data_IF_448951807686
#
_entry.id   IF_448951807686
#
_cell.length_a   1.000
_cell.length_b   1.000
_cell.length_c   1.000
_cell.angle_alpha   90.00
_cell.angle_beta   90.00
_cell.angle_gamma   90.00
#
_symmetry.space_group_name_H-M   'P 1'
#
loop_
_entity.id
_entity.type
_entity.pdbx_description
1 polymer ?
#
# COMPACT_ATOMS: atom_id res chain seq x y z
N UNK A 1 -79.66 20.61 -26.58
CA UNK A 1 -77.73 20.14 -26.52
C UNK A 1 -76.93 21.19 -25.57
N UNK A 2 -76.86 21.40 -24.27
CA UNK A 2 -76.36 22.75 -23.56
C UNK A 2 -75.62 21.33 -22.79
N UNK A 3 -74.07 21.98 -22.35
CA UNK A 3 -72.84 21.18 -21.65
C UNK A 3 -72.66 22.67 -20.81
N UNK A 4 -72.68 22.73 -19.41
CA UNK A 4 -72.17 23.57 -18.76
C UNK A 4 -70.74 23.24 -18.43
N UNK A 5 -69.56 23.85 -17.97
CA UNK A 5 -68.69 23.51 -17.18
C UNK A 5 -68.80 23.61 -16.16
N UNK A 6 -67.47 22.42 -15.48
CA UNK A 6 -67.46 22.39 -14.22
C UNK A 6 -66.47 22.79 -13.72
N UNK A 7 -66.48 23.88 -12.67
CA UNK A 7 -65.11 24.62 -12.00
C UNK A 7 -64.88 23.28 -11.19
N UNK A 8 -63.78 23.12 -10.62
CA UNK A 8 -62.72 22.56 -9.80
C UNK A 8 -62.49 23.58 -8.42
N UNK A 9 -62.81 23.22 -7.48
CA UNK A 9 -62.23 23.99 -6.03
C UNK A 9 -60.85 23.39 -5.63
N UNK A 10 -60.27 23.82 -5.43
CA UNK A 10 -58.64 22.92 -4.25
C UNK A 10 -59.26 23.28 -2.80
N UNK A 11 -59.39 22.59 -2.15
CA UNK A 11 -58.97 22.65 -0.59
C UNK A 11 -57.55 23.33 -0.13
N UNK A 12 -57.72 24.16 0.69
CA UNK A 12 -56.72 24.82 1.61
C UNK A 12 -56.61 23.67 2.75
N UNK A 13 -55.02 22.85 2.69
CA UNK A 13 -54.65 22.24 4.20
C UNK A 13 -54.81 23.22 5.00
N UNK A 14 -54.99 23.19 5.98
CA UNK A 14 -54.85 24.08 7.58
C UNK A 14 -53.69 22.91 8.26
N UNK A 15 -52.22 23.78 8.60
CA UNK A 15 -51.11 23.26 8.98
C UNK A 15 -51.82 23.08 10.31
N UNK A 16 -51.99 22.55 11.17
CA UNK A 16 -51.93 22.18 12.24
C UNK A 16 -50.89 22.88 12.90
N UNK A 17 -50.52 23.77 13.66
CA UNK A 17 -49.42 24.42 14.61
C UNK A 17 -50.08 23.66 15.87
N UNK A 18 -49.16 22.99 16.78
CA UNK A 18 -48.77 22.22 17.50
C UNK A 18 -48.43 22.83 18.43
N UNK A 19 -48.65 23.54 19.28
CA UNK A 19 -48.47 24.97 20.90
C UNK A 19 -46.98 23.71 21.36
N UNK A 20 -46.55 24.14 21.71
CA UNK A 20 -45.55 23.55 22.52
C UNK A 20 -46.31 23.76 23.80
N UNK A 21 -46.23 22.89 24.56
CA UNK A 21 -46.86 22.62 25.97
C UNK A 21 -45.75 23.39 26.96
N UNK A 22 -45.75 24.44 27.47
CA UNK A 22 -44.89 25.07 28.40
C UNK A 22 -44.90 24.14 29.65
N UNK A 23 -43.72 23.46 29.81
CA UNK A 23 -43.57 23.21 30.74
C UNK A 23 -42.92 24.39 32.19
N UNK A 24 -43.91 24.42 33.25
CA UNK A 24 -44.11 25.85 33.65
C UNK A 24 -43.26 25.72 34.85
N UNK A 25 -42.26 24.65 34.72
CA UNK A 25 -41.16 24.06 35.97
C UNK A 25 -39.84 25.04 35.76
N UNK A 26 -39.94 25.41 34.76
CA UNK A 26 -38.38 26.18 34.05
C UNK A 26 -37.76 26.85 34.87
N UNK A 27 -36.95 26.88 36.01
CA UNK A 27 -36.07 27.86 36.80
C UNK A 27 -34.66 28.39 36.09
N UNK A 28 -34.91 28.18 34.73
CA UNK A 28 -33.30 28.89 34.10
C UNK A 28 -33.39 30.40 33.21
N UNK A 29 -32.45 31.02 33.17
CA UNK A 29 -32.60 32.52 32.42
C UNK A 29 -33.20 32.29 31.35
N UNK A 30 -34.50 32.88 30.84
CA UNK A 30 -35.24 33.25 29.56
C UNK A 30 -35.18 34.34 29.37
N UNK A 31 -34.54 34.64 27.93
CA UNK A 31 -34.39 35.58 26.60
C UNK A 31 -35.62 36.22 26.69
N UNK A 32 -35.03 37.86 27.45
CA UNK A 32 -35.82 39.00 27.45
C UNK A 32 -36.83 39.45 26.36
N UNK A 33 -36.39 39.14 25.24
CA UNK A 33 -37.11 39.82 23.88
C UNK A 33 -38.00 38.70 23.41
N UNK A 34 -37.85 37.10 23.85
CA UNK A 34 -38.80 36.25 23.05
C UNK A 34 -39.25 35.28 24.39
N UNK A 35 -39.03 35.28 25.60
CA UNK A 35 -39.80 34.56 26.47
C UNK A 35 -39.08 32.93 26.42
N UNK A 36 -38.28 32.84 24.94
CA UNK A 36 -37.64 31.47 25.03
C UNK A 36 -36.95 31.32 26.19
N UNK A 37 -36.43 29.75 27.02
CA UNK A 37 -35.23 29.46 27.11
C UNK A 37 -34.36 29.76 27.02
N UNK A 38 -33.47 30.32 27.50
CA UNK A 38 -31.58 30.63 26.93
C UNK A 38 -31.44 29.53 27.06
N UNK A 39 -30.95 29.11 25.95
CA UNK A 39 -30.51 27.59 25.56
C UNK A 39 -28.94 28.21 26.13
N UNK A 40 -28.38 27.42 27.50
CA UNK A 40 -27.22 27.53 28.07
C UNK A 40 -26.78 26.68 26.93
N UNK A 41 -25.46 27.09 26.30
CA UNK A 41 -24.48 26.83 25.42
C UNK A 41 -24.43 25.33 26.12
N UNK A 42 -24.52 24.54 25.98
CA UNK A 42 -24.59 22.82 25.88
C UNK A 42 -22.88 22.80 26.15
N UNK A 43 -22.42 22.76 27.16
CA UNK A 43 -20.94 22.68 27.81
C UNK A 43 -20.75 21.07 26.80
N UNK A 44 -20.12 21.27 25.66
CA UNK A 44 -19.34 20.71 25.15
C UNK A 44 -19.54 19.41 25.52
N UNK A 45 -20.05 18.20 25.71
CA UNK A 45 -19.90 17.02 26.71
C UNK A 45 -18.58 16.47 26.21
N UNK A 46 -17.71 16.48 27.38
CA UNK A 46 -16.30 16.18 26.74
C UNK A 46 -16.86 14.80 27.17
N UNK A 47 -17.24 14.05 26.04
CA UNK A 47 -18.00 12.15 26.07
C UNK A 47 -16.17 11.74 25.76
N UNK A 48 -15.54 10.70 26.75
CA UNK A 48 -13.95 10.59 25.84
C UNK A 48 -14.18 9.79 25.13
N UNK A 49 -15.29 9.02 24.42
CA UNK A 49 -15.90 7.61 23.48
C UNK A 49 -16.78 8.53 22.13
N UNK A 50 -16.07 8.64 21.39
CA UNK A 50 -17.28 9.07 20.16
C UNK A 50 -17.72 7.87 19.20
N UNK A 51 -18.71 7.72 19.05
CA UNK A 51 -19.33 6.61 17.81
C UNK A 51 -19.21 6.83 16.46
N UNK A 52 -18.73 6.26 15.61
CA UNK A 52 -18.58 6.61 13.81
C UNK A 52 -19.59 5.86 13.34
N UNK A 53 -19.23 6.54 12.31
CA UNK A 53 -20.48 5.85 10.98
C UNK A 53 -20.28 4.25 10.50
N UNK A 54 -18.92 4.07 10.42
CA UNK A 54 -18.63 2.37 10.33
C UNK A 54 -19.21 1.60 11.36
N UNK A 55 -19.53 2.20 12.56
CA UNK A 55 -19.88 1.28 14.00
C UNK A 55 -19.22 1.14 14.55
N UNK A 56 -17.70 1.61 14.44
CA UNK A 56 -16.67 1.88 15.47
C UNK A 56 -16.83 3.10 16.98
N UNK A 57 -15.52 3.24 17.46
CA UNK A 57 -15.56 4.15 18.08
C UNK A 57 -14.49 4.65 18.72
N UNK A 58 -14.09 6.01 18.84
CA UNK A 58 -12.93 6.85 18.63
C UNK A 58 -13.13 7.24 20.14
N UNK A 59 -11.94 7.03 20.67
CA UNK A 59 -11.05 7.24 22.25
C UNK A 59 -10.56 8.66 21.77
N UNK A 60 -11.12 10.10 22.32
CA UNK A 60 -10.54 10.88 22.43
C UNK A 60 -9.22 11.44 23.22
N UNK A 61 -9.11 10.41 24.62
CA UNK A 61 -8.11 10.13 25.49
C UNK A 61 -7.05 9.51 25.19
N UNK A 62 -7.26 8.30 24.54
CA UNK A 62 -6.09 7.62 23.87
C UNK A 62 -5.81 7.81 22.76
N UNK A 63 -6.11 8.30 22.07
CA UNK A 63 -6.18 8.81 20.63
C UNK A 63 -6.60 7.41 19.43
N UNK A 64 -7.31 6.37 20.04
CA UNK A 64 -7.42 5.41 19.72
C UNK A 64 -9.15 5.02 18.78
N UNK A 65 -9.06 4.18 17.91
CA UNK A 65 -10.06 3.55 17.55
C UNK A 65 -10.17 2.18 18.06
N UNK A 66 -11.57 2.08 18.11
CA UNK A 66 -12.23 0.78 18.82
C UNK A 66 -13.31 0.02 18.06
N UNK A 67 -12.95 -1.46 17.78
CA UNK A 67 -13.84 -2.42 16.78
C UNK A 67 -13.87 -3.55 17.65
N UNK A 68 -15.34 -3.53 17.73
CA UNK A 68 -16.15 -5.09 18.28
C UNK A 68 -16.52 -5.92 16.88
N UNK A 69 -15.77 -7.06 17.13
CA UNK A 69 -16.25 -8.04 16.22
C UNK A 69 -17.17 -8.92 16.43
N UNK A 70 -18.36 -8.58 15.37
CA UNK A 70 -19.51 -9.60 15.70
C UNK A 70 -19.28 -10.72 16.25
N UNK A 71 -19.62 -11.59 17.31
CA UNK A 71 -19.88 -13.04 17.68
C UNK A 71 -18.46 -13.24 18.15
N UNK A 72 -17.70 -12.21 18.67
CA UNK A 72 -16.62 -12.28 19.73
C UNK A 72 -16.51 -11.76 20.65
N UNK A 73 -15.94 -11.68 21.66
CA UNK A 73 -15.73 -10.72 23.17
C UNK A 73 -14.38 -10.21 22.92
N UNK A 74 -14.61 -9.10 23.69
CA UNK A 74 -13.09 -7.87 23.53
C UNK A 74 -13.56 -6.56 22.11
N UNK A 75 -12.51 -6.03 22.62
CA UNK A 75 -12.60 -4.68 21.75
C UNK A 75 -11.09 -4.81 20.58
N UNK A 76 -10.67 -4.70 19.92
CA UNK A 76 -9.70 -4.52 19.37
C UNK A 76 -9.28 -2.75 19.15
N UNK A 77 -8.59 -2.14 19.58
CA UNK A 77 -8.09 -1.02 19.37
C UNK A 77 -7.05 -0.16 18.36
N UNK A 78 -6.89 0.74 18.05
CA UNK A 78 -6.20 1.13 16.60
C UNK A 78 -5.81 2.23 16.87
N UNK A 79 -4.39 2.87 16.45
CA UNK A 79 -3.79 4.18 16.43
C UNK A 79 -4.72 4.89 14.89
N UNK A 80 -5.14 3.87 14.30
CA UNK A 80 -5.69 4.68 12.80
C UNK A 80 -7.20 3.72 12.38
N UNK A 81 -7.97 4.26 11.61
CA UNK A 81 -9.12 3.90 11.13
C UNK A 81 -9.44 3.45 10.24
N UNK A 82 -10.33 2.63 10.02
CA UNK A 82 -10.88 1.42 8.88
C UNK A 82 -10.62 1.67 7.48
N UNK A 83 -9.51 1.69 6.97
CA UNK A 83 -9.44 1.76 5.14
C UNK A 83 -8.41 3.35 5.11
N UNK A 84 -7.78 3.37 6.27
CA UNK A 84 -6.61 4.67 6.40
C UNK A 84 -5.78 4.34 5.88
N UNK A 85 -4.81 5.48 4.85
CA UNK A 85 -3.95 5.08 4.45
C UNK A 85 -2.56 6.04 5.12
N UNK A 86 -1.78 5.42 5.85
CA UNK A 86 -0.40 5.96 6.87
C UNK A 86 1.07 6.17 6.08
N UNK A 87 1.64 6.97 6.61
CA UNK A 87 3.16 6.83 6.15
C UNK A 87 3.87 6.30 7.46
N UNK A 88 3.33 6.50 8.72
CA UNK A 88 3.60 6.61 9.51
C UNK A 88 3.38 5.18 10.52
N UNK A 89 4.12 4.37 11.34
CA UNK A 89 3.79 3.02 11.73
C UNK A 89 2.30 2.96 12.82
N UNK A 90 2.20 2.24 12.90
CA UNK A 90 0.86 1.51 13.21
C UNK A 90 0.42 0.88 14.40
N UNK A 91 -0.18 1.10 15.98
CA UNK A 91 -0.01 0.45 17.12
C UNK A 91 -1.82 -0.42 16.71
N UNK A 92 -1.69 -1.62 17.24
CA UNK A 92 -3.16 -2.17 17.36
C UNK A 92 -2.85 -3.01 18.62
N UNK A 93 -4.11 -3.09 19.19
CA UNK A 93 -4.15 -3.81 20.60
C UNK A 93 -5.17 -4.65 20.23
N UNK A 94 -4.73 -5.78 20.63
CA UNK A 94 -5.75 -7.24 20.33
C UNK A 94 -5.71 -8.17 21.50
N UNK A 95 -7.24 -8.04 21.80
CA UNK A 95 -7.06 -8.82 23.50
C UNK A 95 -6.75 -10.33 23.38
N UNK A 96 -6.37 -10.78 24.89
CA UNK A 96 -5.35 -11.83 25.09
C UNK A 96 -6.48 -13.34 24.89
N UNK A 97 -7.86 -13.20 24.54
CA UNK A 97 -8.53 -14.18 24.46
C UNK A 97 -9.08 -14.48 22.88
N UNK A 98 -8.75 -13.53 22.36
CA UNK A 98 -9.01 -13.37 21.14
C UNK A 98 -8.13 -13.81 19.71
N UNK A 99 -8.07 -14.67 19.00
CA UNK A 99 -7.72 -15.50 17.92
C UNK A 99 -7.04 -14.32 16.35
N UNK A 100 -6.28 -14.22 16.39
CA UNK A 100 -6.17 -13.05 15.20
C UNK A 100 -5.50 -12.90 14.42
N UNK A 101 -5.22 -12.86 13.22
CA UNK A 101 -4.02 -12.75 12.01
C UNK A 101 -3.63 -11.60 11.47
N UNK A 102 -2.68 -11.06 11.56
CA UNK A 102 -2.56 -9.72 10.63
C UNK A 102 -1.82 -10.36 8.91
N UNK A 103 -2.09 -9.80 8.31
CA UNK A 103 -2.15 -10.33 6.91
C UNK A 103 -1.77 -8.86 6.27
N UNK A 104 -0.20 -9.03 6.00
CA UNK A 104 0.17 -8.02 4.60
C UNK A 104 0.17 -8.33 3.76
N UNK A 105 -0.65 -7.56 2.66
CA UNK A 105 -0.43 -8.15 1.29
C UNK A 105 -0.81 -9.06 0.68
N UNK A 106 -2.03 -9.91 1.62
CA UNK A 106 -2.84 -11.01 1.54
C UNK A 106 -2.21 -12.12 2.35
N UNK A 107 -0.70 -12.05 2.76
CA UNK A 107 -0.29 -13.49 3.42
C UNK A 107 -0.11 -13.09 5.07
N UNK A 108 0.08 -14.15 5.32
CA UNK A 108 0.26 -14.08 6.83
C UNK A 108 1.47 -13.68 7.49
N UNK A 109 1.20 -12.99 8.42
CA UNK A 109 2.49 -12.06 8.58
C UNK A 109 3.16 -12.96 9.90
N UNK A 110 4.26 -14.07 10.14
CA UNK A 110 4.47 -14.88 11.12
C UNK A 110 5.04 -14.01 12.53
N UNK A 111 4.25 -13.89 13.50
CA UNK A 111 4.76 -13.27 14.44
C UNK A 111 5.15 -11.53 14.56
N UNK A 112 3.75 -10.93 14.60
CA UNK A 112 3.66 -9.97 13.96
C UNK A 112 4.06 -8.65 15.43
N UNK A 113 4.66 -7.67 15.38
CA UNK A 113 5.03 -7.15 16.26
C UNK A 113 3.98 -5.71 16.00
N UNK A 114 2.67 -6.39 16.63
CA UNK A 114 1.07 -5.01 16.70
C UNK A 114 1.60 -3.87 17.57
N UNK A 115 2.35 -3.94 18.11
CA UNK A 115 2.47 -2.12 18.98
C UNK A 115 3.21 -1.32 18.14
N UNK A 116 3.82 -1.83 16.90
CA UNK A 116 4.83 -1.14 16.28
C UNK A 116 5.03 -1.84 14.87
N UNK A 117 3.73 -1.81 13.87
CA UNK A 117 3.09 -1.85 12.35
C UNK A 117 3.96 -1.36 11.80
N UNK A 118 5.15 -1.33 10.73
CA UNK A 118 6.09 -0.18 10.12
C UNK A 118 6.23 -0.41 8.37
N UNK A 119 6.25 -1.81 8.52
CA UNK A 119 7.02 -2.04 6.85
C UNK A 119 5.86 -1.72 5.86
N UNK A 120 6.25 -1.25 4.87
CA UNK A 120 5.22 -0.86 3.49
C UNK A 120 4.28 -2.16 3.06
N UNK A 121 2.96 -1.77 2.89
CA UNK A 121 2.04 -2.65 2.83
C UNK A 121 0.71 -2.47 2.65
N UNK A 122 -0.41 -3.14 2.36
CA UNK A 122 -1.54 -3.23 2.50
C UNK A 122 -1.87 -4.57 3.50
N UNK A 123 -2.37 -3.98 4.46
CA UNK A 123 -2.70 -4.73 6.12
C UNK A 123 -4.48 -5.19 6.44
N UNK A 124 -4.38 -6.17 6.37
CA UNK A 124 -5.47 -6.35 7.78
C UNK A 124 -5.46 -7.46 8.56
N UNK A 125 -6.44 -6.79 9.44
CA UNK A 125 -6.67 -7.57 10.60
C UNK A 125 -8.17 -9.02 10.68
N UNK A 126 -7.58 -10.20 10.89
CA UNK A 126 -8.94 -11.21 11.02
C UNK A 126 -9.20 -11.94 11.56
N UNK A 127 -9.82 -11.63 12.53
CA UNK A 127 -10.56 -12.36 13.70
C UNK A 127 -10.81 -13.83 13.34
N UNK A 128 -9.97 -15.07 13.87
CA UNK A 128 -10.49 -16.08 13.24
C UNK A 128 -11.19 -16.94 14.40
N UNK A 129 -12.35 -17.55 14.32
CA UNK A 129 -13.16 -18.53 15.33
C UNK A 129 -13.10 -20.10 14.36
N UNK A 130 -14.24 -20.61 15.39
CA UNK A 130 -13.80 -22.46 14.73
C UNK A 130 -14.08 -22.33 13.18
N UNK A 131 -15.47 -21.67 13.02
CA UNK A 131 -15.70 -21.50 11.85
C UNK A 131 -16.10 -20.46 10.67
N UNK A 132 -15.59 -19.57 11.30
CA UNK A 132 -15.73 -17.62 10.68
C UNK A 132 -14.42 -16.94 11.18
N UNK A 133 -14.45 -16.56 9.68
CA UNK A 133 -13.45 -15.60 9.44
C UNK A 133 -14.03 -14.10 9.42
N UNK A 134 -13.39 -13.23 10.55
CA UNK A 134 -14.23 -11.81 10.17
C UNK A 134 -12.98 -10.26 10.23
N UNK A 135 -12.72 -10.13 8.80
CA UNK A 135 -12.10 -8.98 9.10
C UNK A 135 -12.65 -7.84 10.06
N UNK A 136 -11.85 -7.57 11.11
CA UNK A 136 -11.89 -6.29 11.99
C UNK A 136 -11.32 -4.97 11.31
N UNK A 137 -10.03 -5.03 10.52
CA UNK A 137 -9.76 -3.52 10.17
C UNK A 137 -8.94 -3.78 9.22
N UNK A 138 -8.58 -2.77 8.33
CA UNK A 138 -7.49 -2.46 7.53
C UNK A 138 -7.08 -1.43 6.90
N UNK A 139 -5.77 -1.34 6.72
CA UNK A 139 -4.98 0.19 6.50
C UNK A 139 -4.18 -0.29 5.68
N UNK A 140 -3.21 0.57 5.03
CA UNK A 140 -1.77 1.13 4.13
C UNK A 140 -1.24 1.74 5.10
N UNK A 141 0.17 1.34 4.88
CA UNK A 141 1.54 1.66 5.30
C UNK A 141 2.03 1.62 3.71
N UNK A 142 2.45 2.99 3.72
CA UNK A 142 2.99 3.73 2.18
C UNK A 142 4.45 4.41 2.88
N UNK A 143 5.32 4.33 1.74
CA UNK A 143 6.43 5.28 1.70
C UNK A 143 6.00 7.05 1.46
N UNK A 144 6.78 7.81 2.39
CA UNK A 144 6.75 8.97 1.93
C UNK A 144 6.85 9.51 0.69
N UNK A 145 7.69 8.63 -0.17
CA UNK A 145 7.69 9.00 -1.06
C UNK A 145 7.14 7.00 -1.87
N UNK A 146 5.43 7.09 -3.42
CA UNK A 146 5.17 5.88 -3.22
C UNK A 146 5.08 5.89 -4.95
N UNK A 147 4.68 4.87 -5.13
CA UNK A 147 4.18 4.77 -6.29
C UNK A 147 3.08 3.48 -6.72
N UNK A 148 3.06 3.05 -5.61
CA UNK A 148 1.48 1.94 -4.57
C UNK A 148 0.37 3.05 -5.01
N UNK A 149 0.18 4.31 -5.14
CA UNK A 149 -1.57 4.51 -4.90
C UNK A 149 -1.96 5.38 -5.78
N UNK A 150 -2.77 4.80 -6.57
CA UNK A 150 -3.65 5.68 -7.20
C UNK A 150 -5.02 6.08 -7.07
N UNK A 151 -5.62 5.83 -5.83
CA UNK A 151 -6.41 6.55 -5.81
C UNK A 151 -6.26 6.14 -3.83
N UNK A 152 -7.37 7.02 -2.84
CA UNK A 152 -7.27 6.55 -1.91
C UNK A 152 -8.83 7.20 -1.40
N UNK A 153 -9.63 6.46 -0.87
CA UNK A 153 -11.10 6.27 -0.58
C UNK A 153 -10.99 6.36 1.14
N UNK A 154 -11.34 8.40 1.40
CA UNK A 154 -11.38 8.55 3.04
C UNK A 154 -11.89 7.14 3.65
N UNK A 155 -11.78 7.12 5.06
CA UNK A 155 -12.44 6.13 5.90
C UNK A 155 -14.17 6.54 6.12
N UNK A 156 -14.88 5.85 6.03
CA UNK A 156 -16.22 5.95 6.54
C UNK A 156 -16.17 7.24 7.77
N UNK A 157 -17.29 8.02 7.20
CA UNK A 157 -17.56 9.70 8.13
C UNK A 157 -16.34 10.22 7.95
N UNK A 158 -15.07 10.28 7.22
CA UNK A 158 -14.34 11.29 7.03
C UNK A 158 -14.35 12.14 5.92
N UNK A 159 -13.83 13.64 5.85
CA UNK A 159 -14.46 14.54 4.92
C UNK A 159 -12.90 14.98 4.45
N UNK A 160 -12.45 15.50 2.90
CA UNK A 160 -11.67 16.40 2.71
C UNK A 160 -11.61 17.72 2.79
N UNK A 161 -10.84 18.29 3.60
CA UNK A 161 -10.75 19.48 4.04
C UNK A 161 -9.74 20.21 3.27
N UNK A 162 -8.36 19.91 2.66
CA UNK A 162 -7.75 20.46 1.92
C UNK A 162 -6.88 19.73 0.80
N UNK A 163 -6.60 19.07 -0.42
CA UNK A 163 -5.78 19.34 -0.99
C UNK A 163 -4.66 19.84 -1.94
N UNK A 164 -3.33 20.02 -1.72
CA UNK A 164 -2.30 20.46 -2.39
C UNK A 164 -1.31 19.50 -3.02
N UNK A 165 -0.85 19.94 -4.36
CA UNK A 165 -0.04 18.98 -5.32
C UNK A 165 0.79 19.90 -5.79
N UNK A 166 1.92 19.84 -5.41
CA UNK A 166 3.32 20.21 -5.62
C UNK A 166 3.05 22.00 -4.90
N UNK A 167 2.37 21.98 -3.55
CA UNK A 167 2.03 23.64 -3.39
C UNK A 167 1.22 24.43 -3.50
N UNK A 168 0.60 23.71 -5.03
CA UNK A 168 -0.43 23.96 -5.00
C UNK A 168 -1.88 23.49 -4.97
N UNK A 169 -3.04 24.96 -4.53
CA UNK A 169 -4.10 23.94 -3.61
C UNK A 169 -5.18 23.68 -5.03
N UNK A 170 -5.66 22.10 -5.01
CA UNK A 170 -6.50 21.83 -5.84
C UNK A 170 -8.34 22.12 -5.18
N UNK A 171 -8.91 22.07 -6.64
CA UNK A 171 -10.46 22.21 -6.57
C UNK A 171 -11.03 20.91 -5.11
N UNK A 172 -11.48 21.42 -4.33
CA UNK A 172 -12.38 20.61 -4.04
C UNK A 172 -13.93 19.67 -4.49
N UNK A 173 -13.84 18.32 -4.60
CA UNK A 173 -14.89 17.83 -5.48
C UNK A 173 -15.47 17.03 -3.80
N UNK A 174 -17.05 17.32 -3.45
CA UNK A 174 -17.28 16.64 -2.61
C UNK A 174 -17.28 14.89 -2.43
N UNK A 175 -16.23 14.07 -3.48
CA UNK A 175 -15.70 13.02 -3.12
C UNK A 175 -15.32 12.64 -1.82
N UNK A 176 -15.20 11.45 -1.48
CA UNK A 176 -14.61 10.66 -0.12
C UNK A 176 -12.88 10.04 -1.22
N UNK A 177 -12.93 10.23 -2.24
CA UNK A 177 -11.84 9.72 -2.88
C UNK A 177 -10.89 10.61 -3.36
N UNK A 178 -9.44 10.90 -3.31
CA UNK A 178 -8.28 11.67 -4.14
C UNK A 178 -8.60 10.63 -4.88
N UNK A 179 -8.00 10.96 -6.53
CA UNK A 179 -6.79 10.15 -7.17
C UNK A 179 -5.42 11.05 -7.39
N UNK A 180 -4.67 9.67 -7.35
CA UNK A 180 -3.12 9.86 -7.39
C UNK A 180 -2.68 9.67 -8.71
N UNK A 181 -3.59 9.28 -10.31
CA UNK A 181 -2.98 9.59 -10.81
C UNK A 181 -2.16 10.20 -11.61
N UNK A 182 -2.07 11.80 -10.76
CA UNK A 182 -0.72 12.86 -11.40
C UNK A 182 0.24 12.51 -10.33
N UNK A 183 1.17 12.64 -10.80
CA UNK A 183 2.80 12.51 -9.89
C UNK A 183 2.89 14.29 -9.00
N UNK A 184 3.09 13.91 -7.70
CA UNK A 184 4.24 15.20 -7.34
C UNK A 184 3.73 14.67 -6.03
N UNK A 185 4.14 16.17 -5.01
CA UNK A 185 3.52 15.65 -3.74
C UNK A 185 2.44 16.30 -3.47
N UNK A 186 1.87 15.74 -2.35
CA UNK A 186 0.36 15.55 -2.06
C UNK A 186 0.38 15.98 -0.64
N UNK A 187 -0.57 17.07 0.07
CA UNK A 187 -0.93 17.39 1.52
C UNK A 187 -1.90 17.55 1.01
N UNK A 188 -2.36 16.38 2.10
CA UNK A 188 -3.90 15.88 1.83
C UNK A 188 -4.20 16.18 3.72
N UNK A 189 -5.26 17.47 3.85
CA UNK A 189 -5.72 17.68 5.25
C UNK A 189 -7.37 16.86 4.78
N UNK A 190 -7.53 16.06 5.96
CA UNK A 190 -9.04 15.52 6.30
C UNK A 190 -9.32 15.40 7.78
N UNK A 191 -10.47 15.75 7.78
CA UNK A 191 -11.27 15.46 8.90
C UNK A 191 -12.14 14.46 9.41
N UNK A 192 -12.07 13.73 10.41
CA UNK A 192 -13.29 12.73 11.33
C UNK A 192 -14.68 13.39 11.40
N UNK A 193 -15.70 13.72 10.90
CA UNK A 193 -16.63 14.65 11.11
C UNK A 193 -17.44 14.31 12.45
N UNK A 194 -17.44 13.14 12.94
CA UNK A 194 -17.79 12.25 14.41
C UNK A 194 -16.62 13.29 15.69
N UNK A 195 -15.92 12.62 15.46
CA UNK A 195 -14.66 13.05 16.46
C UNK A 195 -13.93 14.44 16.33
N UNK A 196 -13.90 15.10 15.32
CA UNK A 196 -13.32 16.66 15.04
C UNK A 196 -12.39 16.72 15.01
N UNK A 197 -11.66 15.51 14.69
CA UNK A 197 -9.80 15.93 14.51
C UNK A 197 -9.78 15.59 13.26
N UNK A 198 -8.28 16.49 12.96
CA UNK A 198 -8.13 16.51 11.75
C UNK A 198 -6.86 15.54 11.99
N UNK A 199 -6.50 15.09 10.11
CA UNK A 199 -5.59 13.78 10.13
C UNK A 199 -4.78 14.80 8.47
N UNK A 200 -3.87 14.38 8.76
CA UNK A 200 -2.51 14.71 7.14
C UNK A 200 -2.18 13.43 7.07
N UNK A 201 -2.44 13.25 5.21
CA UNK A 201 -1.42 12.27 4.85
C UNK A 201 -0.07 13.34 4.00
N UNK A 202 1.03 13.15 3.94
CA UNK A 202 1.74 13.98 3.01
C UNK A 202 2.82 12.67 2.66
N UNK A 203 2.52 12.68 1.18
CA UNK A 203 3.12 11.33 0.15
C UNK A 203 4.07 12.36 -0.84
N UNK A 204 4.68 11.45 -1.60
CA UNK A 204 5.07 11.74 -2.68
C UNK A 204 4.63 10.70 -4.00
N UNK A 205 4.26 11.19 -4.89
CA UNK A 205 3.59 10.53 -5.69
C UNK A 205 4.40 10.34 -7.11
N UNK A 206 5.28 8.85 -7.17
CA UNK A 206 5.84 8.99 -8.12
C UNK A 206 5.32 7.39 -8.97
N UNK A 207 4.96 7.21 -10.11
CA UNK A 207 4.85 6.11 -11.09
C UNK A 207 5.54 5.58 -12.17
N UNK A 208 6.66 6.33 -12.01
CA UNK A 208 8.03 5.86 -13.10
C UNK A 208 8.80 4.65 -12.41
N UNK A 209 9.08 3.79 -13.40
CA UNK A 209 9.63 2.87 -12.98
C UNK A 209 10.84 3.03 -13.46
N UNK A 210 11.89 2.17 -12.66
CA UNK A 210 13.36 2.46 -12.95
C UNK A 210 13.67 2.25 -14.59
N UNK A 211 14.42 3.57 -14.94
CA UNK A 211 15.32 3.21 -16.20
C UNK A 211 16.60 2.72 -16.32
N UNK A 212 16.35 1.56 -16.30
CA UNK A 212 17.81 -0.25 -16.14
C UNK A 212 17.85 -1.06 -17.63
N UNK A 213 19.11 -0.94 -17.70
CA UNK A 213 19.35 -1.73 -19.27
C UNK A 213 20.13 -2.91 -19.07
N UNK A 214 19.93 -3.93 -19.49
CA UNK A 214 20.90 -5.06 -19.17
C UNK A 214 21.39 -5.28 -20.34
N UNK A 215 22.55 -4.88 -20.16
CA UNK A 215 23.84 -5.30 -21.22
C UNK A 215 23.65 -6.11 -21.64
N UNK A 216 24.41 -6.82 -22.88
CA UNK A 216 24.66 -8.31 -23.18
C UNK A 216 23.33 -9.34 -23.50
N UNK A 217 22.01 -9.00 -22.87
CA UNK A 217 20.87 -9.63 -23.40
C UNK A 217 20.45 -9.87 -24.48
N UNK A 218 20.21 -10.52 -25.54
CA UNK A 218 19.37 -9.85 -26.59
C UNK A 218 18.66 -11.55 -26.41
N UNK A 219 17.50 -10.86 -26.81
CA UNK A 219 15.95 -12.22 -27.06
C UNK A 219 16.04 -12.93 -25.97
N UNK A 220 16.52 -12.44 -24.22
CA UNK A 220 16.31 -13.26 -23.48
C UNK A 220 17.38 -14.37 -23.43
N UNK A 221 18.71 -13.86 -24.12
CA UNK A 221 19.79 -14.93 -24.10
C UNK A 221 21.31 -14.13 -24.08
N UNK A 222 22.09 -14.26 -23.27
CA UNK A 222 23.64 -14.26 -23.37
C UNK A 222 24.63 -14.85 -23.55
N UNK A 223 24.95 -14.41 -24.10
CA UNK A 223 26.37 -15.19 -24.70
C UNK A 223 27.60 -14.34 -23.90
N UNK A 224 27.80 -14.15 -22.73
CA UNK A 224 28.65 -13.62 -21.57
C UNK A 224 28.01 -13.06 -20.85
N UNK A 225 28.89 -12.27 -20.03
CA UNK A 225 28.48 -11.69 -18.89
C UNK A 225 27.68 -10.34 -18.94
N UNK A 226 26.25 -10.42 -18.53
CA UNK A 226 25.43 -9.71 -18.31
C UNK A 226 25.91 -8.41 -17.08
N UNK A 227 25.18 -7.00 -17.69
CA UNK A 227 25.69 -6.16 -16.64
C UNK A 227 24.63 -5.14 -16.50
N UNK A 228 23.78 -4.94 -15.33
CA UNK A 228 23.05 -3.81 -15.28
C UNK A 228 23.20 -2.41 -15.18
N UNK A 229 22.85 -1.73 -15.92
CA UNK A 229 23.40 -0.55 -15.97
C UNK A 229 22.37 0.86 -15.82
N UNK A 230 22.61 2.08 -15.33
CA UNK A 230 21.33 3.02 -15.28
C UNK A 230 20.29 2.88 -13.76
N UNK A 231 21.45 2.28 -13.01
CA UNK A 231 20.82 2.28 -11.78
C UNK A 231 20.95 3.57 -10.94
N UNK A 232 20.17 3.89 -10.29
CA UNK A 232 20.14 5.61 -9.31
C UNK A 232 20.39 5.29 -8.13
N UNK A 233 20.87 6.32 -7.22
CA UNK A 233 20.83 6.52 -6.06
C UNK A 233 18.86 5.86 -5.11
N UNK A 234 19.26 5.11 -4.40
CA UNK A 234 18.22 4.28 -3.66
C UNK A 234 17.55 3.00 -4.54
N UNK A 235 18.13 2.74 -5.85
CA UNK A 235 17.41 1.88 -6.24
C UNK A 235 18.00 0.65 -5.68
N UNK A 236 17.29 -0.77 -5.41
CA UNK A 236 17.37 -1.98 -4.70
C UNK A 236 17.68 -3.01 -5.91
N UNK A 237 18.07 -3.68 -5.99
CA UNK A 237 18.42 -5.16 -7.09
C UNK A 237 18.26 -6.62 -6.31
N UNK A 238 17.45 -6.96 -6.62
CA UNK A 238 17.07 -8.50 -6.46
C UNK A 238 16.93 -9.44 -7.10
N UNK A 239 17.86 -10.37 -7.10
CA UNK A 239 18.15 -11.32 -8.49
C UNK A 239 17.69 -12.38 -7.90
N UNK A 240 17.27 -13.17 -8.63
CA UNK A 240 16.82 -14.96 -8.47
C UNK A 240 17.39 -15.60 -9.68
N UNK A 241 18.96 -16.57 -9.14
CA UNK A 241 19.61 -17.17 -9.70
C UNK A 241 18.86 -18.83 -9.79
N UNK A 242 18.64 -19.45 -10.68
CA UNK A 242 18.08 -20.92 -10.93
C UNK A 242 16.88 -20.74 -10.37
N UNK A 243 16.16 -20.34 -9.77
CA UNK A 243 14.71 -20.15 -8.99
C UNK A 243 15.25 -19.92 -7.56
N UNK A 244 16.54 -19.48 -6.73
CA UNK A 244 16.85 -19.22 -5.23
C UNK A 244 17.28 -17.57 -5.28
N UNK A 245 16.79 -17.08 -4.44
CA UNK A 245 17.67 -15.64 -4.44
C UNK A 245 18.76 -15.18 -4.01
N UNK A 246 19.88 -14.57 -4.24
CA UNK A 246 21.25 -14.68 -4.39
C UNK A 246 21.32 -12.74 -4.39
N UNK A 247 22.57 -12.61 -3.72
CA UNK A 247 22.64 -11.38 -3.33
C UNK A 247 23.31 -10.63 -4.92
N UNK A 248 23.10 -9.48 -5.18
CA UNK A 248 23.46 -8.51 -6.04
C UNK A 248 25.27 -8.47 -5.97
N UNK A 249 25.88 -8.93 -6.94
CA UNK A 249 27.27 -8.59 -7.30
C UNK A 249 28.19 -7.67 -6.92
N UNK A 250 28.93 -6.90 -5.97
CA UNK A 250 29.28 -5.86 -5.79
C UNK A 250 29.88 -4.93 -7.41
N UNK A 251 29.87 -5.45 -8.24
CA UNK A 251 30.58 -5.00 -9.74
C UNK A 251 29.07 -5.16 -10.72
N UNK A 252 27.72 -5.75 -9.96
CA UNK A 252 26.96 -5.44 -10.71
C UNK A 252 26.82 -6.31 -12.41
N UNK A 253 27.66 -7.47 -11.98
CA UNK A 253 28.08 -8.39 -13.23
C UNK A 253 28.24 -9.07 -13.41
N UNK A 254 26.67 -10.28 -13.21
CA UNK A 254 26.24 -11.53 -14.19
C UNK A 254 26.87 -12.25 -14.79
N UNK A 255 27.41 -13.38 -14.38
CA UNK A 255 28.70 -14.39 -15.03
C UNK A 255 28.22 -15.39 -15.13
N UNK A 256 27.65 -16.05 -14.20
CA UNK A 256 27.16 -17.70 -14.08
C UNK A 256 26.36 -18.09 -15.33
N UNK A 257 26.56 -19.20 -15.47
CA UNK A 257 25.40 -19.81 -16.75
C UNK A 257 24.13 -20.26 -16.04
N UNK A 258 23.34 -19.99 -16.52
CA UNK A 258 21.75 -20.21 -15.81
C UNK A 258 20.62 -19.05 -16.13
N UNK A 259 19.57 -19.32 -15.16
CA UNK A 259 18.76 -18.53 -15.38
C UNK A 259 18.90 -17.60 -14.45
N UNK A 260 18.51 -16.38 -14.56
CA UNK A 260 18.09 -15.13 -14.03
C UNK A 260 16.95 -14.60 -14.09
N UNK A 261 16.25 -13.95 -12.83
CA UNK A 261 15.09 -13.00 -12.50
C UNK A 261 15.63 -11.82 -12.04
N UNK A 262 15.71 -10.93 -12.02
CA UNK A 262 16.11 -9.65 -11.90
C UNK A 262 15.39 -8.58 -11.77
N UNK A 263 15.09 -8.24 -10.66
CA UNK A 263 13.89 -7.23 -10.20
C UNK A 263 14.89 -6.17 -9.55
N UNK A 264 14.42 -5.05 -10.49
CA UNK A 264 15.59 -3.53 -9.95
C UNK A 264 13.95 -2.83 -9.58
N UNK A 265 14.35 -1.96 -8.04
CA UNK A 265 13.27 -0.88 -7.44
C UNK A 265 13.51 0.12 -7.09
N UNK A 266 12.66 0.99 -6.77
CA UNK A 266 12.81 2.65 -7.00
C UNK A 266 12.72 2.58 -5.94
N UNK A 267 13.06 3.73 -5.14
CA UNK A 267 12.81 4.04 -3.56
C UNK A 267 11.58 4.80 -3.71
N UNK A 268 10.66 4.68 -4.68
CA UNK A 268 8.86 4.35 -4.56
C UNK A 268 8.46 3.27 -4.43
N UNK A 269 9.01 2.47 -4.66
CA UNK A 269 8.72 0.99 -4.89
C UNK A 269 8.06 0.91 -6.19
N UNK A 270 8.21 1.61 -7.40
CA UNK A 270 8.18 0.90 -8.48
C UNK A 270 8.86 -0.13 -9.11
N UNK A 271 9.02 -1.12 -9.90
CA UNK A 271 10.00 -2.29 -10.32
C UNK A 271 9.88 -2.60 -11.69
N UNK A 272 10.76 -3.24 -12.26
CA UNK A 272 11.16 -3.24 -13.51
C UNK A 272 11.47 -4.80 -12.96
N UNK A 273 11.24 -5.70 -13.70
CA UNK A 273 11.69 -7.28 -13.88
C UNK A 273 12.08 -7.86 -15.43
N UNK A 274 13.20 -8.42 -15.03
CA UNK A 274 14.13 -8.69 -16.26
C UNK A 274 14.54 -10.05 -16.33
N UNK A 275 13.41 -10.84 -17.20
CA UNK A 275 14.08 -12.64 -17.27
C UNK A 275 15.07 -13.14 -18.37
N UNK A 276 16.46 -13.68 -17.94
CA UNK A 276 17.02 -14.14 -18.81
C UNK A 276 17.94 -15.42 -19.04
N UNK A 277 18.42 -15.94 -19.87
CA UNK A 277 19.25 -17.07 -19.30
C UNK A 277 21.18 -16.92 -19.80
N UNK A 278 22.00 -16.83 -18.98
CA UNK A 278 23.26 -16.72 -19.63
C UNK A 278 23.83 -17.93 -20.25
N UNK A 279 24.09 -18.30 -21.28
CA UNK A 279 24.34 -19.47 -21.77
C UNK A 279 25.74 -19.73 -21.59
N UNK A 280 26.60 -21.22 -21.75
CA UNK A 280 27.67 -21.51 -22.12
C UNK A 280 28.44 -20.28 -23.11
N UNK A 281 29.64 -19.86 -22.64
CA UNK A 281 30.45 -19.02 -24.01
C UNK A 281 31.88 -19.50 -24.09
N UNK A 282 32.74 -19.83 -24.90
CA UNK A 282 33.84 -19.87 -24.85
C UNK A 282 34.67 -18.90 -25.59
N UNK A 283 35.16 -18.20 -24.72
CA UNK A 283 36.43 -16.77 -24.67
C UNK A 283 37.48 -17.43 -26.21
N UNK A 284 36.99 -16.59 -27.15
CA UNK A 284 37.91 -16.80 -28.06
C UNK A 284 39.46 -17.03 -27.78
N UNK A 285 39.95 -17.26 -26.68
CA UNK A 285 41.33 -16.66 -26.29
C UNK A 285 41.35 -18.65 -25.25
N UNK A 286 39.93 -18.79 -24.70
CA UNK A 286 40.15 -19.85 -24.39
C UNK A 286 39.84 -21.52 -25.15
N UNK A 287 39.06 -20.62 -26.61
CA UNK A 287 39.13 -22.03 -27.82
C UNK A 287 40.56 -21.90 -28.53
N UNK A 288 41.44 -20.52 -28.17
CA UNK A 288 42.50 -20.65 -28.94
C UNK A 288 43.57 -21.40 -28.06
N UNK A 289 43.50 -21.54 -26.63
CA UNK A 289 44.43 -22.51 -25.92
C UNK A 289 43.50 -23.55 -26.03
N UNK A 290 42.18 -24.36 -25.86
CA UNK A 290 41.84 -25.28 -26.33
C UNK A 290 42.33 -26.20 -27.51
N UNK A 291 42.11 -25.27 -28.22
CA UNK A 291 42.99 -25.80 -29.88
C UNK A 291 44.53 -26.11 -29.65
N UNK A 292 45.47 -25.36 -29.33
CA UNK A 292 46.59 -25.09 -29.04
C UNK A 292 46.77 -26.26 -28.33
N UNK A 293 45.97 -26.77 -27.20
CA UNK A 293 46.38 -27.96 -26.12
C UNK A 293 46.26 -29.30 -27.29
N UNK A 294 44.80 -29.14 -28.00
CA UNK A 294 44.76 -30.19 -28.96
C UNK A 294 45.85 -30.69 -30.19
N UNK A 295 46.25 -29.10 -30.33
CA UNK A 295 47.36 -29.60 -31.70
C UNK A 295 48.68 -29.73 -31.09
N UNK A 296 49.44 -29.95 -29.82
CA UNK A 296 50.06 -30.59 -28.81
C UNK A 296 50.22 -32.06 -29.10
N UNK A 297 48.83 -32.24 -27.83
CA UNK A 297 48.71 -33.68 -27.74
C UNK A 297 48.36 -34.29 -29.28
N UNK A 298 48.30 -33.94 -30.96
CA UNK A 298 47.76 -34.18 -32.15
C UNK A 298 49.82 -34.67 -32.25
N UNK A 299 50.71 -33.58 -32.16
CA UNK A 299 51.68 -33.63 -32.43
C UNK A 299 52.41 -34.53 -32.30
N UNK A 300 52.48 -34.78 -30.52
CA UNK A 300 53.24 -35.90 -29.68
C UNK A 300 52.71 -37.32 -30.45
N UNK A 301 51.54 -37.29 -30.68
CA UNK A 301 51.18 -38.67 -30.82
C UNK A 301 51.58 -39.46 -32.50
N UNK A 302 51.19 -38.11 -33.49
CA UNK A 302 52.51 -38.36 -35.13
C UNK A 302 53.91 -38.01 -34.08
N UNK A 303 54.68 -37.94 -33.80
CA UNK A 303 55.71 -38.03 -33.38
C UNK A 303 56.14 -39.35 -33.16
N UNK A 304 55.09 -39.90 -31.46
CA UNK A 304 55.44 -41.66 -31.11
C UNK A 304 55.36 -42.16 -32.45
N UNK A 305 54.28 -41.86 -32.99
CA UNK A 305 54.23 -42.83 -34.11
C UNK A 305 55.40 -43.15 -35.28
N UNK A 306 55.49 -42.09 -35.56
CA UNK A 306 56.67 -41.86 -36.77
C UNK A 306 57.76 -42.43 -36.32
N UNK A 307 57.62 -42.12 -35.06
CA UNK A 307 59.17 -42.36 -34.11
C UNK A 307 59.27 -44.36 -33.93
N UNK A 308 57.96 -45.18 -33.57
CA UNK A 308 57.99 -46.38 -33.56
C UNK A 308 57.84 -46.88 -34.78
N UNK A 309 57.80 -46.45 -36.07
CA UNK A 309 57.84 -47.08 -37.45
C UNK A 309 59.32 -46.96 -38.19
N UNK A 310 60.42 -46.07 -37.33
CA UNK A 310 61.74 -46.02 -37.97
C UNK A 310 62.71 -46.86 -36.43
N UNK A 311 61.92 -47.15 -35.36
CA UNK A 311 62.46 -48.01 -34.34
C UNK A 311 62.23 -49.99 -34.78
N UNK A 312 61.66 -50.13 -36.10
CA UNK A 312 61.27 -51.68 -36.53
C UNK A 312 63.00 -51.54 -36.86
N UNK A 313 64.14 -52.25 -35.94
CA UNK A 313 65.38 -52.64 -36.71
C UNK A 313 65.29 -53.52 -37.62
N UNK A 314 66.29 -53.67 -38.43
CA UNK A 314 66.75 -54.64 -39.35
C UNK A 314 67.25 -56.15 -38.75
#
# INVERSE_FOLDING_TARGET
MSLLGYLAVFPIMATMLVSPEVNMDYEGTVNPYNGAPVQQESQASNVPAVKLPDGSTYDRTAHTFSYTVAGYEGIITSTVANGMVVTDPVAVTIPSDMDAKLYRNGEVVSKPDYGNIKDIGSYSIVVTGVDTKKQALSFDIVGKKTGMLTSYILPEGFVIQSISIDDVKQGLNYSRTIDFSKEGRYDVSYRCSASEINYSLKVEIDHTPPEVEFKGVKNGKADGPVTIEGLQAGDTVNIRFNDEDVTAPANGKLRSVGKYEVTVSDDAGNTVTKGFTIRMYLNMQGGIFVALALSVVVAAGVYMYVSRKRLRVR
#
